data_IF_191200571963
#
_entry.id   IF_191200571963
#
_cell.length_a   1.000
_cell.length_b   1.000
_cell.length_c   1.000
_cell.angle_alpha   90.00
_cell.angle_beta   90.00
_cell.angle_gamma   90.00
#
_symmetry.space_group_name_H-M   'P 1'
#
loop_
_entity.id
_entity.type
_entity.pdbx_description
1 polymer ?
#
# COMPACT_ATOMS: atom_id res chain seq x y z
N UNK A 1 3.29 11.04 -24.76
CA UNK A 1 3.39 10.58 -22.93
C UNK A 1 1.80 9.94 -22.77
N UNK A 2 2.09 8.34 -22.93
CA UNK A 2 0.76 7.48 -22.98
C UNK A 2 0.14 7.77 -21.47
N UNK A 3 -0.50 8.41 -20.89
CA UNK A 3 -1.03 8.32 -19.57
C UNK A 3 -1.48 7.50 -19.09
N UNK A 4 -1.30 7.43 -17.66
CA UNK A 4 -1.52 5.89 -17.16
C UNK A 4 -2.99 5.77 -17.35
N UNK A 5 -4.04 6.55 -17.79
CA UNK A 5 -5.31 6.55 -17.98
C UNK A 5 -5.16 5.25 -19.52
N UNK A 6 -4.54 6.15 -20.26
CA UNK A 6 -4.25 4.97 -22.10
C UNK A 6 -3.76 3.36 -21.14
N UNK A 7 -2.93 3.34 -20.35
CA UNK A 7 -2.06 2.05 -19.90
C UNK A 7 -3.26 1.44 -19.18
N UNK A 8 -4.12 1.72 -18.63
CA UNK A 8 -5.22 1.56 -17.28
C UNK A 8 -6.20 0.58 -18.58
N UNK A 9 -6.37 1.35 -19.64
CA UNK A 9 -7.52 0.75 -20.29
C UNK A 9 -7.03 -0.40 -20.83
N UNK A 10 -5.86 -0.62 -21.30
CA UNK A 10 -5.22 -1.77 -22.38
C UNK A 10 -5.77 -3.10 -21.98
N UNK A 11 -5.79 -3.08 -20.34
CA UNK A 11 -5.70 -4.72 -19.33
C UNK A 11 -7.26 -4.67 -19.09
N UNK A 12 -8.00 -5.03 -19.80
CA UNK A 12 -8.99 -5.58 -18.69
C UNK A 12 -9.43 -6.62 -18.41
N UNK A 13 -8.45 -7.37 -18.31
CA UNK A 13 -8.64 -9.00 -17.97
C UNK A 13 -7.48 -9.22 -16.09
N UNK A 14 -6.32 -8.62 -16.07
CA UNK A 14 -5.41 -8.85 -15.47
C UNK A 14 -5.46 -7.93 -14.48
N UNK A 15 -5.11 -8.56 -12.97
CA UNK A 15 -6.02 -7.62 -11.32
C UNK A 15 -4.93 -6.69 -11.17
N UNK A 16 -5.40 -5.78 -10.69
CA UNK A 16 -4.12 -4.24 -10.62
C UNK A 16 -3.68 -3.67 -9.30
N UNK A 17 -2.77 -3.55 -9.29
CA UNK A 17 -1.75 -3.75 -7.83
C UNK A 17 -1.68 -1.67 -7.81
N UNK A 18 -1.96 -0.78 -7.32
CA UNK A 18 -1.60 0.32 -6.52
C UNK A 18 -0.94 0.58 -5.70
N UNK A 19 0.34 1.13 -6.41
CA UNK A 19 1.16 1.50 -5.36
C UNK A 19 1.18 3.19 -4.68
N UNK A 20 0.39 3.09 -3.19
CA UNK A 20 -0.05 4.24 -2.83
C UNK A 20 1.33 5.15 -2.00
N UNK A 21 2.07 5.99 -2.52
CA UNK A 21 3.31 6.71 -1.86
C UNK A 21 2.98 8.04 -2.00
N UNK A 22 3.60 8.57 -0.90
CA UNK A 22 3.81 9.91 -0.08
C UNK A 22 4.42 10.03 1.50
N UNK A 23 5.10 11.02 2.03
CA UNK A 23 5.09 11.21 3.21
C UNK A 23 3.90 11.30 3.57
N UNK A 24 4.34 11.52 5.63
CA UNK A 24 3.30 11.45 6.15
C UNK A 24 2.66 13.00 6.50
N UNK A 25 1.30 13.36 6.01
CA UNK A 25 0.74 14.29 5.80
C UNK A 25 0.63 14.60 4.44
N UNK A 26 1.12 13.39 3.77
CA UNK A 26 1.16 13.69 1.94
C UNK A 26 -0.51 13.95 1.58
N UNK A 27 -1.56 13.57 2.32
CA UNK A 27 -2.98 13.48 2.00
C UNK A 27 -3.13 12.36 1.07
N UNK A 28 -2.17 11.01 1.43
CA UNK A 28 -3.12 9.77 0.94
C UNK A 28 -4.51 9.44 1.04
N UNK A 29 -4.59 9.89 1.84
CA UNK A 29 -6.53 9.28 2.20
C UNK A 29 -7.40 10.30 1.12
N UNK A 30 -7.40 11.39 1.27
CA UNK A 30 -7.94 12.32 0.59
C UNK A 30 -7.60 12.01 -1.00
N UNK A 31 -6.74 11.54 -1.76
CA UNK A 31 -6.50 11.23 -2.83
C UNK A 31 -6.94 9.96 -3.43
N UNK A 32 -6.82 8.98 -2.47
CA UNK A 32 -7.71 7.63 -2.79
C UNK A 32 -9.10 7.99 -2.58
N UNK A 33 -9.82 9.41 -1.87
CA UNK A 33 -11.00 8.96 -1.62
C UNK A 33 -11.63 9.72 -2.65
N UNK A 34 -10.48 10.61 -3.83
CA UNK A 34 -10.95 11.47 -4.82
C UNK A 34 -10.81 10.37 -6.07
N UNK A 35 -9.88 9.51 -6.14
CA UNK A 35 -9.63 8.49 -7.36
C UNK A 35 -10.67 7.97 -7.46
N UNK A 36 -11.95 7.64 -6.72
CA UNK A 36 -13.29 6.53 -6.59
C UNK A 36 -12.82 5.34 -6.98
N UNK A 37 -11.71 4.76 -6.44
CA UNK A 37 -11.29 2.82 -6.75
C UNK A 37 -12.05 2.12 -5.42
N UNK A 38 -13.57 2.24 -5.27
CA UNK A 38 -13.87 1.71 -4.01
C UNK A 38 -14.62 0.36 -4.52
N UNK A 39 -13.90 -0.05 -6.05
CA UNK A 39 -13.99 -1.66 -5.95
C UNK A 39 -12.57 -1.71 -5.69
N UNK A 40 -11.60 -1.67 -5.19
CA UNK A 40 -10.25 -1.87 -4.95
C UNK A 40 -10.29 -2.28 -3.51
N UNK A 41 -9.20 -3.29 -3.42
CA UNK A 41 -9.60 -3.57 -1.70
C UNK A 41 -8.05 -3.07 -0.93
N UNK A 42 -8.44 -1.93 -0.52
CA UNK A 42 -7.64 -1.38 0.39
C UNK A 42 -6.35 -1.93 1.41
N UNK A 43 -5.10 -2.16 1.06
CA UNK A 43 -4.31 -2.66 2.14
C UNK A 43 -3.14 -1.56 2.66
N UNK A 44 -3.58 -2.09 4.26
CA UNK A 44 -3.02 -0.95 4.73
C UNK A 44 -2.77 -1.58 6.02
N UNK A 45 -1.95 -1.45 7.04
CA UNK A 45 -1.56 -1.66 8.66
C UNK A 45 -2.04 -0.53 8.96
N UNK A 46 -1.49 0.87 9.26
CA UNK A 46 -2.28 1.77 9.68
C UNK A 46 -3.81 2.03 10.35
N UNK A 47 -4.53 1.70 9.02
CA UNK A 47 -5.38 1.49 9.19
C UNK A 47 -6.16 0.63 10.47
N UNK A 48 -5.75 -0.44 10.24
CA UNK A 48 -5.82 -1.75 11.20
C UNK A 48 -5.45 -1.83 12.10
N UNK A 49 -4.31 -0.52 12.61
CA UNK A 49 -3.99 -0.50 13.49
C UNK A 49 -4.20 0.66 14.56
N UNK A 50 -4.88 1.43 13.64
CA UNK A 50 -5.77 2.89 14.64
C UNK A 50 -7.15 2.27 15.11
N UNK A 51 -8.01 1.27 14.19
CA UNK A 51 -9.15 0.67 14.91
C UNK A 51 -8.69 0.02 16.08
N UNK A 52 -7.45 -0.47 15.85
CA UNK A 52 -7.46 -1.81 16.96
C UNK A 52 -6.81 -0.96 18.65
N UNK A 53 -5.97 0.53 18.08
CA UNK A 53 -5.84 0.92 19.33
C UNK A 53 -6.96 1.67 19.71
N UNK A 54 -8.08 2.15 19.04
CA UNK A 54 -9.21 3.00 19.43
C UNK A 54 -10.16 1.47 20.49
N UNK A 55 -10.03 0.50 19.46
CA UNK A 55 -11.14 -0.42 19.89
C UNK A 55 -10.62 -1.00 21.36
N UNK A 56 -9.07 -1.25 21.58
CA UNK A 56 -8.71 -1.64 23.09
C UNK A 56 -8.16 -0.68 23.66
N UNK A 57 -7.86 0.45 23.67
CA UNK A 57 -7.23 1.59 24.41
C UNK A 57 -8.22 2.71 24.62
N UNK A 58 -9.67 3.40 23.83
CA UNK A 58 -9.87 4.13 23.49
C UNK A 58 -9.27 5.13 23.03
N UNK A 59 -7.83 5.40 22.56
CA UNK A 59 -6.87 6.44 22.69
C UNK A 59 -6.05 6.12 21.30
N UNK A 60 -5.52 7.20 20.85
CA UNK A 60 -4.89 6.81 19.51
C UNK A 60 -3.35 7.56 19.62
N UNK A 61 -3.26 8.71 20.41
CA UNK A 61 -2.34 9.64 20.42
C UNK A 61 -1.02 8.81 21.60
N UNK A 62 -0.07 8.44 21.39
CA UNK A 62 0.67 8.16 22.15
C UNK A 62 1.33 8.49 23.41
N UNK A 63 1.44 10.13 23.11
CA UNK A 63 1.43 11.29 24.17
C UNK A 63 0.49 11.36 25.25
N UNK A 64 0.03 10.44 25.38
CA UNK A 64 -1.45 10.35 26.40
C UNK A 64 -1.84 8.77 26.80
N UNK A 65 -0.50 8.05 26.48
CA UNK A 65 -0.44 6.71 26.87
C UNK A 65 0.51 6.34 28.05
N UNK A 66 0.17 5.49 29.34
CA UNK A 66 0.89 5.20 29.68
C UNK A 66 2.00 4.46 29.65
N UNK A 67 3.25 4.00 30.16
CA UNK A 67 4.31 2.62 29.99
C UNK A 67 3.45 1.24 29.72
N UNK A 68 2.64 0.95 30.10
CA UNK A 68 1.73 -0.62 29.91
C UNK A 68 0.73 -0.20 28.33
N UNK A 69 0.29 0.85 28.56
CA UNK A 69 -0.40 0.85 27.46
C UNK A 69 0.11 1.28 25.96
N UNK A 70 1.04 1.52 26.18
CA UNK A 70 2.39 2.14 25.00
C UNK A 70 2.62 0.54 24.69
N UNK A 71 3.27 -0.69 25.98
CA UNK A 71 3.87 -2.02 25.99
C UNK A 71 2.05 -3.06 24.74
N UNK A 72 0.97 -2.53 25.53
CA UNK A 72 -0.38 -3.27 24.72
C UNK A 72 -0.19 -2.45 23.09
N UNK A 73 0.15 -1.07 22.97
CA UNK A 73 -0.05 -0.63 21.61
C UNK A 73 1.08 -1.70 20.47
N UNK A 74 1.85 -1.28 21.20
CA UNK A 74 3.28 -2.37 20.61
C UNK A 74 2.97 -4.05 19.97
N UNK A 75 2.07 -4.59 21.18
CA UNK A 75 1.07 -5.66 21.03
C UNK A 75 0.32 -5.53 19.57
N UNK A 76 -0.89 -4.93 19.71
CA UNK A 76 -1.61 -4.37 18.50
C UNK A 76 -0.94 -4.08 17.25
N UNK A 77 0.24 -3.76 17.20
CA UNK A 77 0.85 -3.24 15.89
C UNK A 77 1.71 -5.15 15.27
N UNK A 78 1.51 -5.65 16.17
CA UNK A 78 1.87 -7.13 15.73
C UNK A 78 0.76 -7.36 15.15
N UNK A 79 -0.41 -7.44 15.78
CA UNK A 79 -1.73 -8.13 15.50
C UNK A 79 -2.00 -7.11 14.01
N UNK A 80 -1.90 -6.25 14.30
CA UNK A 80 -2.22 -5.24 13.08
C UNK A 80 -1.95 -5.73 11.60
N UNK A 81 -0.68 -5.73 11.62
CA UNK A 81 0.29 -6.37 10.43
C UNK A 81 -0.50 -7.77 10.25
N UNK A 82 -0.65 -9.05 11.16
CA UNK A 82 -1.20 -10.27 10.98
C UNK A 82 -2.45 -10.40 9.99
N UNK A 83 -3.28 -9.63 10.67
CA UNK A 83 -5.01 -9.03 10.21
C UNK A 83 -4.87 -8.33 8.89
N UNK A 84 -3.56 -7.66 8.46
CA UNK A 84 -3.71 -6.70 7.46
C UNK A 84 -2.80 -8.06 6.09
N UNK A 85 -2.03 -8.79 6.56
CA UNK A 85 -1.27 -10.12 5.74
C UNK A 85 -2.85 -11.16 4.99
N UNK A 86 -3.17 -11.38 6.07
CA UNK A 86 -4.79 -12.26 6.13
C UNK A 86 -5.86 -11.57 4.93
N UNK A 87 -5.80 -10.04 5.05
CA UNK A 87 -6.73 -9.23 4.23
C UNK A 87 -6.10 -9.46 3.11
N UNK A 88 -4.90 -9.32 2.84
CA UNK A 88 -4.04 -9.34 1.15
C UNK A 88 -4.22 -10.84 0.80
N UNK A 89 -3.85 -11.60 1.80
CA UNK A 89 -3.58 -13.08 0.71
C UNK A 89 -5.26 -12.91 0.62
N UNK A 90 -5.80 -12.72 1.16
CA UNK A 90 -7.79 -13.03 0.81
C UNK A 90 -8.22 -12.37 -0.55
N UNK A 91 -7.22 -11.09 -0.94
CA UNK A 91 -7.88 -10.44 -1.92
C UNK A 91 -6.69 -11.03 -3.65
N UNK A 92 -5.54 -11.55 -2.73
CA UNK A 92 -4.54 -11.95 -3.95
C UNK A 92 -5.69 -13.40 -4.26
N UNK A 93 -5.74 -13.95 -2.98
CA UNK A 93 -6.51 -15.54 -3.87
C UNK A 93 -7.64 -15.25 -4.69
N UNK A 94 -8.45 -14.21 -5.07
CA UNK A 94 -9.55 -13.85 -5.40
C UNK A 94 -9.30 -13.21 -6.45
N UNK A 95 -8.16 -12.55 -6.51
CA UNK A 95 -7.58 -11.62 -8.08
C UNK A 95 -8.41 -10.31 -8.08
N UNK A 96 -8.34 -9.76 -6.60
CA UNK A 96 -9.34 -8.36 -6.38
C UNK A 96 -8.33 -7.29 -7.14
N UNK A 97 -8.45 -6.18 -7.53
CA UNK A 97 -7.76 -5.23 -7.13
C UNK A 97 -7.55 -4.78 -6.02
N UNK A 98 -5.97 -4.43 -5.88
CA UNK A 98 -5.64 -4.00 -4.54
C UNK A 98 -4.89 -2.36 -4.79
N UNK A 99 -5.01 -1.82 -3.74
CA UNK A 99 -4.13 -0.76 -3.26
C UNK A 99 -3.53 -1.10 -1.86
N UNK A 100 -2.07 -0.80 -1.79
CA UNK A 100 -0.49 -0.59 -1.60
C UNK A 100 -0.53 0.74 -0.42
N UNK A 101 -1.03 0.45 0.49
CA UNK A 101 -1.28 2.05 1.05
C UNK A 101 0.01 1.77 1.99
N UNK A 102 1.19 2.97 1.63
CA UNK A 102 2.16 2.79 2.52
C UNK A 102 3.06 4.24 2.68
N UNK A 103 4.31 5.10 3.11
CA UNK A 103 4.86 6.15 2.36
C UNK A 103 5.37 6.17 1.55
N UNK A 104 6.32 4.63 1.10
CA UNK A 104 7.12 4.80 -0.09
C UNK A 104 8.41 5.44 0.26
N UNK A 105 9.14 5.46 2.06
CA UNK A 105 10.16 5.65 2.00
C UNK A 105 11.27 4.81 2.40
N UNK A 106 10.79 3.75 2.07
CA UNK A 106 12.00 2.39 2.24
C UNK A 106 10.96 1.62 1.09
N UNK A 107 12.37 1.66 -0.19
CA UNK A 107 11.91 1.33 -1.51
C UNK A 107 12.49 -0.13 -1.49
N UNK A 108 13.39 -0.94 -0.80
CA UNK A 108 13.61 -2.24 -0.98
C UNK A 108 12.16 -3.15 -0.81
N UNK A 109 11.98 -2.82 0.34
CA UNK A 109 10.33 -4.02 0.10
C UNK A 109 9.60 -3.54 -0.38
N UNK A 110 9.26 -1.99 -1.23
CA UNK A 110 7.92 -1.74 -1.75
C UNK A 110 8.32 -2.53 -3.33
N UNK A 111 9.59 -2.43 -3.55
CA UNK A 111 9.93 -3.00 -5.22
C UNK A 111 10.16 -4.37 -4.95
N UNK A 112 10.30 -5.20 -3.94
CA UNK A 112 9.86 -6.65 -3.25
C UNK A 112 8.78 -7.22 -3.79
N UNK A 113 7.62 -6.29 -2.93
CA UNK A 113 6.38 -6.38 -2.92
C UNK A 113 5.72 -5.90 -4.75
N UNK A 114 6.05 -5.36 -5.27
CA UNK A 114 6.17 -4.66 -6.47
C UNK A 114 6.43 -6.27 -7.73
N UNK A 115 7.54 -6.62 -7.35
CA UNK A 115 7.70 -7.73 -8.50
C UNK A 115 6.95 -8.96 -7.47
N UNK A 116 6.94 -9.02 -6.45
CA UNK A 116 5.65 -10.44 -6.59
C UNK A 116 4.66 -10.43 -6.78
N UNK A 117 3.77 -9.07 -6.81
CA UNK A 117 2.64 -8.96 -7.88
C UNK A 117 2.74 -9.35 -9.07
N UNK A 118 3.51 -8.81 -9.72
CA UNK A 118 4.24 -8.54 -11.23
C UNK A 118 4.10 -10.37 -11.24
N UNK A 119 4.73 -11.03 -10.86
CA UNK A 119 5.28 -12.32 -10.68
C UNK A 119 3.32 -13.00 -10.55
N UNK A 120 2.97 -13.15 -10.03
CA UNK A 120 1.29 -13.17 -9.53
C UNK A 120 0.36 -12.85 -10.57
N UNK A 121 0.84 -12.08 -11.81
CA UNK A 121 0.35 -11.49 -13.05
C UNK A 121 -0.31 -10.40 -12.98
N UNK A 122 -0.06 -9.13 -12.02
CA UNK A 122 -1.00 -8.07 -11.54
C UNK A 122 0.05 -6.97 -12.18
N UNK A 123 -0.68 -6.35 -12.98
CA UNK A 123 -0.51 -5.00 -13.46
C UNK A 123 -0.32 -4.09 -12.26
N UNK A 124 1.29 -3.19 -12.36
CA UNK A 124 1.27 -2.79 -11.17
C UNK A 124 1.96 -1.11 -11.47
N UNK A 125 1.19 -0.05 -10.74
CA UNK A 125 1.21 1.28 -10.83
C UNK A 125 1.80 1.76 -10.01
N UNK A 126 1.97 2.79 -9.80
CA UNK A 126 2.26 3.68 -8.37
C UNK A 126 1.49 5.41 -8.84
N UNK A 127 1.17 6.04 -7.35
CA UNK A 127 0.64 7.24 -7.54
C UNK A 127 1.60 7.50 -5.92
N UNK A 128 2.38 8.40 -6.26
CA UNK A 128 3.28 9.13 -5.63
C UNK A 128 3.02 10.44 -5.16
N UNK A 129 2.40 11.10 -3.88
CA UNK A 129 2.25 12.27 -3.23
C UNK A 129 3.19 13.01 -3.05
N UNK A 130 3.38 13.76 -3.46
CA UNK A 130 4.32 15.10 -3.00
C UNK A 130 3.57 16.63 -2.09
N UNK A 131 4.26 16.68 -1.20
CA UNK A 131 3.92 18.00 -0.52
C UNK A 131 5.22 19.00 -0.02
N UNK A 132 5.85 19.72 0.07
CA UNK A 132 6.56 20.31 1.01
C UNK A 132 6.93 20.12 2.74
N UNK A 133 8.20 20.07 3.32
CA UNK A 133 8.47 19.78 4.65
C UNK A 133 7.39 20.42 5.38
N UNK A 134 7.54 21.66 4.85
CA UNK A 134 6.50 22.73 6.21
C UNK A 134 4.71 22.22 6.70
N UNK A 135 4.25 21.71 5.03
CA UNK A 135 2.93 20.87 4.93
C UNK A 135 2.58 19.92 5.29
N UNK A 136 3.58 18.98 4.91
CA UNK A 136 4.12 17.56 5.92
C UNK A 136 4.08 17.41 7.16
N UNK A 137 4.61 18.90 8.01
CA UNK A 137 4.68 18.68 9.42
C UNK A 137 3.30 19.10 10.06
N UNK A 138 2.74 20.53 8.97
CA UNK A 138 1.68 21.22 9.67
C UNK A 138 0.46 20.20 10.12
N UNK A 139 0.50 19.38 8.43
CA UNK A 139 -1.26 18.87 8.81
C UNK A 139 -0.96 17.61 9.36
N UNK A 140 0.54 17.05 9.41
CA UNK A 140 0.93 16.05 10.65
C UNK A 140 0.68 16.37 12.18
N UNK A 141 0.97 17.48 12.61
CA UNK A 141 -0.16 18.01 13.88
C UNK A 141 -0.99 18.36 14.19
N UNK A 142 -2.19 18.33 12.75
CA UNK A 142 -3.53 18.32 12.49
C UNK A 142 -3.94 16.83 13.08
N UNK A 143 -2.92 15.72 12.75
CA UNK A 143 -3.76 14.48 13.12
C UNK A 143 -4.29 13.94 14.50
N UNK A 144 -5.15 12.98 14.87
CA UNK A 144 -5.69 12.48 15.72
C UNK A 144 -4.41 11.66 16.83
N UNK A 145 -3.71 11.18 15.47
CA UNK A 145 -2.44 10.68 16.15
C UNK A 145 -1.06 11.82 15.27
N UNK A 146 -0.33 12.14 15.60
CA UNK A 146 0.72 12.51 15.26
C UNK A 146 2.36 12.23 15.75
N UNK A 147 2.88 11.91 14.76
CA UNK A 147 4.13 11.60 14.27
C UNK A 147 5.01 12.58 15.14
N UNK A 148 6.55 12.31 16.00
CA UNK A 148 7.50 12.94 16.14
C UNK A 148 7.88 13.56 15.01
N UNK A 149 8.38 15.10 15.08
CA UNK A 149 8.62 16.03 13.68
C UNK A 149 9.99 15.01 13.00
N UNK A 150 10.92 14.18 13.79
CA UNK A 150 11.76 13.90 13.06
C UNK A 150 11.23 12.48 12.78
N UNK A 151 10.82 12.52 12.39
CA UNK A 151 9.80 10.74 12.21
C UNK A 151 9.34 10.89 11.01
N UNK A 152 8.64 12.68 10.96
CA UNK A 152 7.75 13.33 9.97
C UNK A 152 8.43 13.34 8.33
N UNK A 153 10.09 14.38 8.99
CA UNK A 153 11.24 14.61 8.00
C UNK A 153 11.91 13.55 7.41
N UNK A 154 12.58 12.11 8.51
CA UNK A 154 12.54 11.06 7.80
C UNK A 154 12.33 10.79 7.12
N UNK A 155 10.88 10.26 6.87
CA UNK A 155 9.69 9.85 5.76
C UNK A 155 9.95 10.98 4.86
N UNK A 156 9.40 11.77 5.17
CA UNK A 156 9.80 12.45 3.74
C UNK A 156 11.38 12.77 3.10
N UNK A 157 12.34 12.39 3.60
CA UNK A 157 13.75 12.80 3.24
C UNK A 157 13.63 11.40 2.17
N UNK A 158 13.06 10.06 2.95
CA UNK A 158 13.02 8.75 2.10
C UNK A 158 12.31 8.55 0.89
N UNK A 159 11.25 9.14 1.42
CA UNK A 159 10.25 9.35 -0.26
C UNK A 159 10.71 10.06 -1.19
N UNK A 160 11.18 11.29 -0.94
CA UNK A 160 12.04 12.23 -1.68
C UNK A 160 13.41 11.30 -2.73
N UNK A 161 14.49 10.85 -1.57
CA UNK A 161 15.71 9.99 -2.32
C UNK A 161 14.93 8.73 -2.98
N UNK A 162 13.75 8.52 -3.26
CA UNK A 162 13.57 7.33 -3.94
C UNK A 162 12.75 7.87 -5.14
N UNK A 163 12.56 8.69 -5.64
CA UNK A 163 11.35 9.10 -6.39
C UNK A 163 12.03 8.84 -7.85
N UNK A 164 13.05 8.94 -8.05
CA UNK A 164 14.15 8.95 -9.73
C UNK A 164 13.87 7.10 -9.74
N UNK A 165 14.41 6.46 -8.36
CA UNK A 165 14.52 4.78 -8.60
C UNK A 165 12.77 4.44 -8.64
N UNK A 166 11.51 4.98 -8.59
CA UNK A 166 10.17 5.02 -8.72
C UNK A 166 10.07 5.08 -10.19
N UNK A 167 10.36 5.99 -10.46
CA UNK A 167 10.56 6.69 -11.85
C UNK A 167 11.00 5.86 -12.87
N UNK A 168 11.44 5.21 -12.57
CA UNK A 168 12.84 4.13 -13.27
C UNK A 168 12.10 2.79 -13.20
N UNK A 169 11.84 1.97 -12.06
CA UNK A 169 10.90 0.99 -11.54
C UNK A 169 9.73 0.72 -12.14
N UNK A 170 9.01 2.32 -11.92
CA UNK A 170 7.41 1.89 -12.38
C UNK A 170 7.41 2.48 -14.01
N UNK A 171 8.10 2.95 -14.72
CA UNK A 171 8.36 3.42 -15.70
C UNK A 171 7.26 4.46 -16.24
N UNK A 172 6.46 4.07 -17.23
CA UNK A 172 5.02 4.71 -17.41
C UNK A 172 3.64 4.77 -16.52
N UNK A 173 3.95 4.02 -15.67
CA UNK A 173 2.71 3.01 -14.67
C UNK A 173 3.30 4.47 -13.35
N UNK A 174 4.07 5.04 -13.31
CA UNK A 174 3.74 6.27 -11.95
C UNK A 174 3.32 7.71 -12.66
N UNK A 175 2.57 7.77 -11.76
CA UNK A 175 2.02 9.23 -11.48
C UNK A 175 2.40 10.06 -10.14
N UNK A 176 3.13 11.27 -10.64
CA UNK A 176 3.18 12.18 -9.58
C UNK A 176 2.36 13.26 -9.23
N UNK A 177 1.99 13.08 -7.96
CA UNK A 177 0.76 14.13 -7.37
C UNK A 177 1.37 15.60 -7.21
N UNK A 178 1.26 17.18 -6.99
CA UNK A 178 1.95 17.81 -6.42
C UNK A 178 0.04 18.42 -5.15
N UNK A 179 0.57 17.84 -3.81
CA UNK A 179 -0.85 18.13 -3.27
C UNK A 179 -0.23 19.48 -2.05
N UNK A 180 0.78 20.44 -2.51
CA UNK A 180 1.38 21.49 -1.88
C UNK A 180 -0.23 22.73 -1.95
N UNK A 181 -1.00 22.80 -0.95
CA UNK A 181 -1.99 23.97 -1.28
C UNK A 181 -1.42 25.29 -1.86
N UNK A 182 0.11 25.87 -2.31
CA UNK A 182 -0.12 26.90 -3.32
C UNK A 182 0.16 26.26 -4.30
N UNK A 183 0.46 24.86 -4.72
CA UNK A 183 1.47 24.14 -5.91
C UNK A 183 0.24 23.14 -5.93
N UNK A 184 -0.99 22.95 -5.77
CA UNK A 184 -1.82 21.89 -6.04
C UNK A 184 -2.02 21.89 -7.79
N UNK A 185 -1.82 20.67 -7.84
CA UNK A 185 -2.31 19.99 -9.07
C UNK A 185 -3.88 20.55 -9.84
N UNK A 186 -3.69 21.64 -10.67
CA UNK A 186 -4.86 22.16 -10.54
C UNK A 186 -5.18 21.18 -11.62
N UNK A 187 -4.15 20.57 -12.54
CA UNK A 187 -5.06 19.61 -13.71
C UNK A 187 -5.24 18.17 -13.32
N UNK A 188 -5.27 18.09 -11.83
CA UNK A 188 -5.46 16.73 -11.49
C UNK A 188 -7.22 16.38 -11.50
N UNK A 189 -7.96 16.01 -12.22
CA UNK A 189 -9.14 15.74 -12.43
C UNK A 189 -9.15 14.62 -11.57
N UNK A 190 -9.95 14.07 -10.45
CA UNK A 190 -10.73 12.74 -10.09
C UNK A 190 -11.01 12.13 -10.98
N UNK A 191 -12.02 12.77 -11.76
CA UNK A 191 -13.01 12.06 -13.06
C UNK A 191 -12.41 11.65 -14.06
N UNK A 192 -11.17 12.10 -14.32
CA UNK A 192 -10.36 11.10 -15.10
C UNK A 192 -9.96 9.83 -14.80
N UNK A 193 -9.51 9.87 -13.86
CA UNK A 193 -9.24 8.24 -13.14
C UNK A 193 -10.19 7.36 -12.94
N UNK A 194 -11.59 7.98 -12.78
CA UNK A 194 -12.42 7.08 -12.91
C UNK A 194 -13.22 6.59 -14.22
N UNK A 195 -12.67 7.00 -14.94
CA UNK A 195 -13.10 6.54 -16.46
C UNK A 195 -11.85 5.42 -16.80
N UNK A 196 -10.58 5.37 -16.20
CA UNK A 196 -9.98 4.16 -16.33
C UNK A 196 -10.13 3.04 -15.59
N UNK A 197 -10.99 3.32 -14.76
CA UNK A 197 -11.65 1.74 -13.95
C UNK A 197 -13.55 1.69 -14.58
N UNK A 198 -13.74 1.31 -15.94
CA UNK A 198 -15.00 1.09 -16.23
C UNK A 198 -15.08 -0.23 -15.53
N UNK A 199 -16.61 -0.52 -15.10
CA UNK A 199 -16.84 -1.49 -14.37
C UNK A 199 -16.95 -2.51 -15.49
N UNK A 200 -16.52 -3.49 -14.99
CA UNK A 200 -16.47 -4.81 -16.41
C UNK A 200 -17.77 -4.89 -16.76
N UNK A 201 -18.58 -3.83 -18.10
CA UNK A 201 -19.62 -4.68 -18.58
C UNK A 201 -19.37 -6.48 -19.18
N UNK A 202 -19.55 -6.83 -18.35
CA UNK A 202 -19.34 -8.10 -18.54
C UNK A 202 -20.37 -8.98 -20.01
N UNK A 203 -19.18 -9.01 -21.09
CA UNK A 203 -19.71 -9.94 -21.81
C UNK A 203 -19.32 -11.51 -21.20
N UNK A 204 -20.66 -12.56 -21.51
CA UNK A 204 -20.49 -13.54 -20.83
C UNK A 204 -19.30 -14.38 -21.03
N UNK A 205 -18.49 -14.78 -20.28
CA UNK A 205 -17.36 -15.38 -21.33
C UNK A 205 -17.41 -16.63 -21.89
N UNK A 206 -16.97 -17.14 -22.87
CA UNK A 206 -17.39 -18.63 -23.54
C UNK A 206 -16.40 -19.19 -22.29
N UNK A 207 -17.23 -20.71 -22.63
CA UNK A 207 -16.85 -22.04 -21.63
C UNK A 207 -14.98 -22.12 -21.92
N UNK A 208 -14.12 -21.74 -23.20
CA UNK A 208 -13.21 -22.08 -23.34
C UNK A 208 -13.00 -21.24 -22.17
N UNK A 209 -12.93 -19.81 -22.47
CA UNK A 209 -12.43 -18.39 -21.59
C UNK A 209 -12.66 -18.70 -19.81
N UNK A 210 -13.39 -19.29 -19.59
CA UNK A 210 -13.47 -19.74 -18.15
C UNK A 210 -12.49 -20.95 -17.66
N UNK A 211 -12.48 -21.92 -18.38
CA UNK A 211 -11.55 -22.98 -18.39
C UNK A 211 -10.05 -22.40 -17.81
N UNK A 212 -9.70 -21.36 -19.07
CA UNK A 212 -8.13 -20.88 -18.95
C UNK A 212 -8.03 -19.68 -17.80
N UNK A 213 -9.07 -19.07 -17.48
CA UNK A 213 -9.34 -18.29 -16.34
C UNK A 213 -9.23 -19.12 -15.12
N UNK A 214 -9.95 -20.28 -14.96
CA UNK A 214 -10.05 -20.97 -13.69
C UNK A 214 -8.19 -21.78 -13.58
N UNK A 215 -7.90 -22.10 -14.93
CA UNK A 215 -6.43 -22.81 -14.48
C UNK A 215 -5.46 -21.90 -14.13
N UNK A 216 -5.44 -20.69 -15.01
CA UNK A 216 -4.64 -19.34 -14.06
C UNK A 216 -5.35 -19.40 -13.03
N UNK A 217 -5.90 -19.03 -12.40
CA UNK A 217 -6.62 -18.97 -10.93
C UNK A 217 -5.94 -20.28 -10.21
N UNK A 218 -5.99 -21.32 -10.37
CA UNK A 218 -4.93 -22.01 -9.87
C UNK A 218 -3.55 -22.08 -9.58
N UNK A 219 -2.98 -21.94 -10.93
CA UNK A 219 -2.10 -21.76 -10.89
C UNK A 219 -1.11 -20.26 -10.37
N UNK A 220 -1.70 -18.95 -10.05
CA UNK A 220 -1.63 -18.13 -9.10
C UNK A 220 -2.26 -18.93 -7.68
N UNK A 221 -3.20 -18.96 -7.34
CA UNK A 221 -3.23 -19.81 -6.18
C UNK A 221 -1.95 -20.54 -5.55
N UNK A 222 -1.49 -21.43 -6.21
CA UNK A 222 -0.51 -22.07 -5.80
C UNK A 222 1.10 -21.45 -5.87
N UNK A 223 1.28 -20.86 -6.74
CA UNK A 223 2.17 -19.65 -6.21
C UNK A 223 2.44 -18.59 -5.28
N UNK A 224 0.74 -18.25 -5.04
CA UNK A 224 0.72 -17.76 -3.59
C UNK A 224 1.23 -18.34 -2.37
N UNK A 225 0.60 -19.43 -2.11
CA UNK A 225 0.68 -20.88 -1.11
C UNK A 225 2.04 -20.72 -1.31
N UNK A 226 3.22 -20.80 -2.39
CA UNK A 226 4.49 -21.23 -2.39
C UNK A 226 5.17 -20.08 -1.72
N UNK A 227 5.03 -18.58 -2.26
CA UNK A 227 5.84 -17.76 -1.67
C UNK A 227 5.12 -16.86 -0.14
N UNK A 228 3.96 -17.59 0.71
CA UNK A 228 3.60 -17.46 2.01
C UNK A 228 4.10 -18.45 2.98
N UNK A 229 4.61 -19.63 2.02
CA UNK A 229 5.40 -21.05 2.82
C UNK A 229 6.66 -19.86 3.07
N UNK A 230 7.24 -19.85 1.95
CA UNK A 230 9.12 -19.18 2.27
C UNK A 230 9.15 -17.81 3.23
N UNK A 231 7.87 -16.98 3.08
CA UNK A 231 7.95 -16.11 3.72
C UNK A 231 8.00 -16.33 4.96
N UNK A 232 7.09 -17.33 5.81
CA UNK A 232 6.88 -18.06 6.70
C UNK A 232 8.13 -18.57 7.58
N UNK A 233 8.91 -19.71 6.28
CA UNK A 233 9.79 -20.10 6.82
C UNK A 233 11.17 -18.88 7.18
N UNK A 234 10.93 -17.68 6.62
CA UNK A 234 12.10 -16.62 6.01
C UNK A 234 12.16 -16.24 7.91
N UNK A 235 10.14 -15.53 8.18
CA UNK A 235 10.10 -15.23 9.55
C UNK A 235 10.48 -16.32 10.54
N UNK A 236 10.31 -17.31 10.32
CA UNK A 236 10.99 -18.02 11.58
C UNK A 236 12.19 -18.19 12.08
N UNK A 237 13.41 -18.31 10.65
CA UNK A 237 14.36 -18.00 10.99
C UNK A 237 15.06 -16.91 11.49
N UNK A 238 14.33 -15.70 11.31
CA UNK A 238 14.41 -14.52 12.06
C UNK A 238 14.04 -14.20 13.14
N UNK A 239 13.66 -14.94 14.04
CA UNK A 239 12.80 -15.46 15.42
C UNK A 239 14.25 -16.15 15.70
N UNK A 240 14.57 -17.07 15.15
CA UNK A 240 15.55 -17.90 15.73
C UNK A 240 17.15 -17.64 15.72
N UNK A 241 17.23 -16.45 14.80
CA UNK A 241 18.02 -15.84 14.96
C UNK A 241 18.44 -14.72 15.65
N UNK A 242 17.14 -14.12 16.28
CA UNK A 242 17.37 -12.97 17.68
C UNK A 242 17.28 -13.58 18.28
N UNK A 243 16.45 -15.04 18.94
CA UNK A 243 16.60 -15.94 19.92
C UNK A 243 18.10 -15.67 20.11
N UNK A 244 19.25 -16.54 19.12
CA UNK A 244 20.22 -16.76 19.38
C UNK A 244 21.55 -15.63 19.71
N UNK A 245 21.08 -14.41 19.07
CA UNK A 245 22.08 -12.97 19.61
C UNK A 245 21.45 -12.68 21.15
N UNK A 246 20.40 -13.09 21.53
CA UNK A 246 19.37 -12.13 22.74
C UNK A 246 20.34 -13.88 23.78
N UNK A 247 20.94 -14.69 23.64
CA UNK A 247 22.08 -15.90 24.65
C UNK A 247 23.04 -15.34 24.17
N UNK A 248 23.98 -14.43 23.84
CA UNK A 248 25.20 -14.41 23.31
C UNK A 248 25.79 -12.80 23.99
N UNK A 249 24.40 -12.04 24.63
CA UNK A 249 25.00 -11.04 25.29
C UNK A 249 24.32 -10.99 26.93
#
# INVERSE_FOLDING_TARGET
MISLIQLLKESQKTPKAIFMAGPAGAGKTYILNQLGLQNFKVINVDDVYEKLLKDTLGKEDFGSMSPEELSTAGKLMGKARVVTREKETQALENLENIIIDGTGAASRPLLKKKQQLEDLGYDTFMVLIYVSPMVSLKRNAQRGRSLPTSAVLASWDGVMKNINLYKQEFGSNITLINNDPENADKSFDPNSIIKLFPQPKGKPKTPEEMAKSKAKKEQINQNIKALLNAEREFDTLNVAKQKINGFVN
#
